data_IF_745942410690
#
_entry.id   IF_745942410690
#
_cell.length_a   1.000
_cell.length_b   1.000
_cell.length_c   1.000
_cell.angle_alpha   90.00
_cell.angle_beta   90.00
_cell.angle_gamma   90.00
#
_symmetry.space_group_name_H-M   'P 1'
#
loop_
_entity.id
_entity.type
_entity.pdbx_description
1 polymer ?
#
# COMPACT_ATOMS: atom_id res chain seq x y z
N UNK A 1 -1.71 17.93 -15.04
CA UNK A 1 -1.33 17.13 -13.90
C UNK A 1 0.55 16.84 -14.34
N UNK A 2 1.18 17.26 -13.23
CA UNK A 2 2.59 16.92 -13.55
C UNK A 2 3.19 15.58 -14.06
N UNK A 3 4.17 15.68 -15.38
CA UNK A 3 4.77 14.70 -15.71
C UNK A 3 5.36 13.46 -14.68
N UNK A 4 5.86 13.92 -13.42
CA UNK A 4 6.22 13.83 -12.25
C UNK A 4 4.96 12.84 -11.55
N UNK A 5 4.37 12.98 -11.08
CA UNK A 5 3.38 12.79 -10.62
C UNK A 5 2.39 11.79 -11.49
N UNK A 6 2.39 11.76 -12.59
CA UNK A 6 1.90 10.68 -13.50
C UNK A 6 2.88 9.15 -13.28
N UNK A 7 4.31 9.84 -13.96
CA UNK A 7 5.21 8.74 -13.24
C UNK A 7 5.39 7.93 -12.62
N UNK A 8 5.48 8.76 -11.58
CA UNK A 8 5.68 8.49 -10.15
C UNK A 8 4.17 7.41 -9.94
N UNK A 9 2.94 7.65 -10.09
CA UNK A 9 1.68 7.15 -9.82
C UNK A 9 2.45 5.59 -10.73
N UNK A 10 2.54 5.79 -11.71
CA UNK A 10 3.12 4.24 -12.43
C UNK A 10 3.90 3.37 -11.92
N UNK A 11 5.27 4.16 -11.53
CA UNK A 11 6.32 3.45 -10.96
C UNK A 11 5.46 2.96 -9.27
N UNK A 12 5.21 3.62 -8.48
CA UNK A 12 4.89 3.34 -7.07
C UNK A 12 3.94 2.65 -7.16
N UNK A 13 3.04 2.29 -8.04
CA UNK A 13 1.72 1.07 -8.18
C UNK A 13 2.17 -0.15 -8.93
N UNK A 14 3.82 -0.10 -9.52
CA UNK A 14 4.09 -1.43 -9.88
C UNK A 14 4.90 -2.33 -8.88
N UNK A 15 6.05 -1.03 -7.89
CA UNK A 15 6.94 -1.44 -7.36
C UNK A 15 6.23 -1.94 -5.63
N UNK A 16 4.75 -1.26 -5.63
CA UNK A 16 4.26 -1.20 -4.16
C UNK A 16 3.45 -2.67 -4.35
N UNK A 17 2.81 -3.16 -5.57
CA UNK A 17 1.94 -4.29 -6.02
C UNK A 17 2.74 -5.33 -5.89
N UNK A 18 4.48 -5.26 -6.29
CA UNK A 18 4.47 -6.47 -6.60
C UNK A 18 5.05 -6.98 -5.21
N UNK A 19 5.21 -5.87 -4.57
CA UNK A 19 5.76 -6.45 -3.01
C UNK A 19 4.65 -6.97 -1.99
N UNK A 20 3.80 -5.67 -2.61
CA UNK A 20 2.60 -6.30 -1.73
C UNK A 20 1.74 -7.84 -2.48
N UNK A 21 1.70 -8.63 -3.92
CA UNK A 21 1.74 -9.87 -3.75
C UNK A 21 2.68 -10.39 -3.18
N UNK A 22 4.09 -10.42 -2.90
CA UNK A 22 5.30 -11.04 -2.80
C UNK A 22 4.61 -11.27 -0.46
N UNK A 23 4.10 -10.30 -0.39
CA UNK A 23 3.88 -10.50 1.46
C UNK A 23 2.31 -10.72 1.62
N UNK A 24 1.50 -10.91 0.42
CA UNK A 24 0.08 -11.46 1.23
C UNK A 24 -0.23 -12.37 0.76
N UNK A 25 0.21 -12.54 -0.36
CA UNK A 25 -0.23 -14.19 -0.97
C UNK A 25 1.21 -15.32 -1.34
N UNK A 26 2.18 -14.66 -0.89
CA UNK A 26 3.38 -15.27 -0.64
C UNK A 26 3.44 -15.76 0.79
N UNK A 27 3.87 -14.86 1.86
CA UNK A 27 4.60 -14.74 2.77
C UNK A 27 3.76 -15.16 4.32
N UNK A 28 2.55 -14.30 4.05
CA UNK A 28 1.14 -14.23 4.34
C UNK A 28 -0.28 -15.44 3.29
N UNK A 29 0.42 -15.71 2.60
CA UNK A 29 -0.80 -16.51 1.98
C UNK A 29 -0.92 -17.38 3.06
N UNK A 30 -0.97 -18.56 3.54
CA UNK A 30 -2.15 -19.06 4.42
C UNK A 30 -2.63 -18.45 5.37
N UNK A 31 -2.30 -17.79 6.05
CA UNK A 31 -2.28 -16.81 7.01
C UNK A 31 -3.80 -16.02 6.31
N UNK A 32 -3.98 -15.38 5.53
CA UNK A 32 -5.01 -15.23 4.24
C UNK A 32 -5.92 -15.63 3.69
N UNK A 33 -5.75 -17.03 3.44
CA UNK A 33 -6.47 -17.76 3.24
C UNK A 33 -7.40 -18.70 3.99
N UNK A 34 -7.15 -19.09 5.46
CA UNK A 34 -7.76 -18.80 6.72
C UNK A 34 -8.47 -18.10 7.09
N UNK A 35 -7.91 -16.72 7.03
CA UNK A 35 -8.88 -15.41 7.19
C UNK A 35 -10.11 -15.26 6.17
N UNK A 36 -9.61 -15.66 4.69
CA UNK A 36 -10.86 -16.14 3.86
C UNK A 36 -12.18 -16.89 4.08
N UNK A 37 -11.50 -17.81 4.54
CA UNK A 37 -12.51 -18.96 4.72
C UNK A 37 -13.47 -18.72 5.90
N UNK A 38 -12.27 -18.05 7.16
CA UNK A 38 -13.55 -17.62 8.18
C UNK A 38 -14.36 -16.56 8.30
N UNK A 39 -14.28 -16.22 6.87
CA UNK A 39 -15.10 -14.65 6.76
C UNK A 39 -15.50 -14.27 5.66
N UNK A 40 -15.96 -16.07 4.64
CA UNK A 40 -16.65 -15.51 3.78
C UNK A 40 -18.22 -15.24 3.17
N UNK A 41 -18.61 -15.29 4.37
CA UNK A 41 -20.14 -14.57 4.69
C UNK A 41 -19.80 -13.04 4.38
N UNK A 42 -18.67 -12.21 4.55
CA UNK A 42 -18.59 -10.75 4.20
C UNK A 42 -17.71 -10.40 3.19
N UNK A 43 -17.27 -11.27 2.57
CA UNK A 43 -16.47 -11.08 1.37
C UNK A 43 -17.13 -11.45 0.09
N UNK A 44 -17.50 -10.56 -0.75
CA UNK A 44 -17.12 -10.68 -1.97
C UNK A 44 -16.42 -11.01 -3.43
N UNK A 45 -16.58 -11.80 -4.51
CA UNK A 45 -15.81 -12.41 -5.16
C UNK A 45 -14.77 -11.24 -5.72
N UNK A 46 -13.51 -11.56 -5.90
CA UNK A 46 -12.17 -10.42 -5.84
C UNK A 46 -12.57 -9.69 -7.64
N UNK A 47 -12.56 -8.75 -7.58
CA UNK A 47 -12.76 -8.12 -8.97
C UNK A 47 -11.22 -7.74 -9.16
N UNK A 48 -10.81 -8.23 -9.99
CA UNK A 48 -9.05 -8.13 -10.31
C UNK A 48 -9.32 -6.23 -11.13
N UNK A 49 -9.86 -6.01 -12.05
CA UNK A 49 -10.26 -4.52 -12.13
C UNK A 49 -9.88 -3.17 -11.41
N UNK A 50 -11.10 -3.42 -10.11
CA UNK A 50 -11.31 -2.98 -8.82
C UNK A 50 -9.77 -2.54 -8.40
N UNK A 51 -9.04 -3.45 -7.87
CA UNK A 51 -8.52 -3.61 -7.11
C UNK A 51 -6.77 -3.20 -7.63
N UNK A 52 -7.14 -2.61 -9.08
CA UNK A 52 -6.04 -2.00 -10.09
C UNK A 52 -6.26 -0.81 -9.98
N UNK A 53 -7.46 -0.14 -10.00
CA UNK A 53 -8.05 1.03 -10.00
C UNK A 53 -7.92 1.63 -8.25
N UNK A 54 -7.83 0.67 -7.36
CA UNK A 54 -7.79 0.82 -5.67
C UNK A 54 -6.00 1.11 -5.53
N UNK A 55 -4.87 0.19 -6.25
CA UNK A 55 -3.52 0.30 -6.33
C UNK A 55 -3.45 1.88 -6.95
N UNK A 56 -4.32 2.30 -7.86
CA UNK A 56 -3.96 3.45 -8.76
C UNK A 56 -3.89 4.54 -7.96
N UNK A 57 -4.93 4.48 -7.22
CA UNK A 57 -5.79 6.03 -6.43
C UNK A 57 -4.43 5.66 -5.33
N UNK A 58 -4.24 4.23 -4.84
CA UNK A 58 -3.14 4.41 -3.42
C UNK A 58 -1.74 5.62 -4.01
N UNK A 59 -1.13 4.91 -5.10
CA UNK A 59 -0.16 5.28 -5.54
C UNK A 59 0.42 6.50 -6.35
N UNK A 60 -1.24 7.33 -6.87
CA UNK A 60 -1.65 8.60 -6.99
C UNK A 60 -1.67 9.08 -6.04
N UNK A 61 -2.05 8.89 -4.59
CA UNK A 61 -2.34 9.75 -2.91
C UNK A 61 -1.01 9.65 -2.81
N UNK A 62 0.25 8.90 -2.87
CA UNK A 62 1.95 8.78 -2.34
C UNK A 62 2.78 9.93 -3.61
N UNK A 63 2.03 9.98 -4.82
CA UNK A 63 2.63 10.75 -6.08
C UNK A 63 2.64 12.17 -5.80
N UNK A 64 1.28 12.32 -5.33
CA UNK A 64 1.19 13.86 -4.99
C UNK A 64 1.69 14.40 -3.78
N UNK A 65 1.65 13.07 -2.43
CA UNK A 65 2.53 13.76 -1.00
C UNK A 65 4.05 14.45 -1.37
N UNK A 66 4.40 12.63 -1.95
CA UNK A 66 6.03 12.84 -1.92
C UNK A 66 6.56 14.12 -3.14
N UNK A 67 5.73 14.39 -3.59
CA UNK A 67 5.95 15.75 -4.79
C UNK A 67 5.94 17.03 -4.20
N UNK A 68 4.31 16.90 -2.74
CA UNK A 68 4.33 18.53 -1.95
C UNK A 68 5.74 18.49 -1.17
N UNK A 69 6.28 16.93 -0.72
CA UNK A 69 7.48 17.02 0.57
C UNK A 69 8.40 17.13 -0.25
N UNK A 70 8.35 17.46 -1.74
CA UNK A 70 9.87 17.55 -2.41
C UNK A 70 11.31 16.55 -2.80
N UNK A 71 10.56 15.39 -2.61
CA UNK A 71 11.14 13.80 -2.29
C UNK A 71 11.66 13.73 -3.93
N UNK A 72 13.02 13.34 -3.68
CA UNK A 72 13.87 13.71 -5.12
C UNK A 72 14.89 12.24 -4.92
N UNK A 73 14.78 11.15 -3.90
CA UNK A 73 15.78 10.19 -3.47
C UNK A 73 14.94 9.10 -3.15
N UNK A 74 15.47 7.61 -3.69
CA UNK A 74 14.94 6.81 -2.81
C UNK A 74 15.20 6.28 -1.30
N UNK A 75 15.77 6.31 -0.64
CA UNK A 75 15.66 6.64 0.58
C UNK A 75 14.59 7.27 1.36
N UNK A 76 14.57 9.03 0.55
CA UNK A 76 13.60 9.85 1.51
C UNK A 76 12.00 9.46 0.81
N UNK A 77 11.80 8.97 -0.54
CA UNK A 77 10.50 8.64 -1.03
C UNK A 77 10.43 6.96 0.32
N UNK A 78 11.47 6.10 0.27
CA UNK A 78 10.94 4.94 1.08
C UNK A 78 10.65 5.07 2.48
N UNK A 79 11.08 6.01 3.81
CA UNK A 79 11.24 6.69 4.68
C UNK A 79 9.37 7.77 4.59
N UNK A 80 9.25 8.37 3.66
CA UNK A 80 8.12 9.21 3.53
C UNK A 80 6.67 8.28 3.34
N UNK A 81 7.19 7.22 2.66
CA UNK A 81 6.31 6.43 2.14
C UNK A 81 5.53 5.40 3.35
N UNK A 82 6.50 4.78 4.05
CA UNK A 82 6.61 3.56 5.26
C UNK A 82 5.48 4.54 6.35
N UNK A 83 6.01 5.77 6.25
CA UNK A 83 4.91 6.64 7.17
C UNK A 83 3.43 6.87 6.94
N UNK A 84 3.70 7.02 6.02
CA UNK A 84 1.97 7.81 5.07
C UNK A 84 1.21 5.85 5.03
N UNK A 85 2.05 5.20 4.78
CA UNK A 85 1.63 3.79 5.06
C UNK A 85 0.76 3.31 6.01
N UNK A 86 1.69 3.48 7.13
CA UNK A 86 1.79 3.33 8.91
C UNK A 86 0.31 3.89 9.55
N UNK A 87 0.45 5.24 8.78
CA UNK A 87 -1.12 6.30 9.56
C UNK A 87 -1.94 5.66 8.97
N UNK A 88 -2.14 5.37 7.17
CA UNK A 88 -3.52 4.98 6.89
C UNK A 88 -3.36 4.16 7.11
N UNK A 89 -2.91 2.61 7.49
CA UNK A 89 -3.73 1.20 7.62
C UNK A 89 -3.84 0.79 9.38
N UNK A 90 -3.34 2.17 9.85
CA UNK A 90 -3.09 2.34 11.13
C UNK A 90 -4.85 2.58 11.95
N UNK A 91 -5.18 3.93 11.25
CA UNK A 91 -5.94 4.42 11.25
C UNK A 91 -7.41 3.25 10.46
N UNK A 92 -6.95 2.69 9.52
CA UNK A 92 -8.23 1.98 8.60
C UNK A 92 -7.76 0.67 9.65
N UNK A 93 -7.21 0.12 10.26
CA UNK A 93 -7.43 -1.17 11.17
C UNK A 93 -7.55 -0.92 12.42
N UNK A 94 -7.42 0.27 12.86
CA UNK A 94 -7.99 0.64 14.49
C UNK A 94 -9.38 0.45 14.59
N UNK A 95 -10.36 1.17 13.42
CA UNK A 95 -11.53 1.45 12.69
C UNK A 95 -12.19 -0.08 12.50
N UNK A 96 -11.68 -0.62 11.62
CA UNK A 96 -12.46 -1.89 11.41
C UNK A 96 -12.07 -2.94 12.63
N UNK A 97 -11.25 -3.09 13.30
CA UNK A 97 -10.64 -4.29 14.67
C UNK A 97 -11.71 -3.73 15.65
N UNK A 98 -11.99 -2.16 15.81
CA UNK A 98 -12.97 -1.81 16.69
C UNK A 98 -14.81 -1.92 16.43
N UNK A 99 -14.55 -2.53 14.92
CA UNK A 99 -16.62 -2.32 14.50
C UNK A 99 -16.64 -3.75 13.98
N UNK A 100 -16.04 -4.72 13.02
CA UNK A 100 -15.98 -5.68 12.86
C UNK A 100 -15.32 -6.99 13.25
N UNK A 101 -15.98 -7.82 13.13
CA UNK A 101 -15.65 -8.79 13.86
C UNK A 101 -14.32 -9.93 12.68
N UNK A 102 -14.48 -9.51 11.42
CA UNK A 102 -13.65 -10.17 10.58
C UNK A 102 -12.14 -9.68 10.77
N UNK A 103 -12.08 -8.26 11.08
CA UNK A 103 -10.72 -7.77 10.86
C UNK A 103 -10.33 -7.74 12.25
N UNK A 104 -9.25 -8.50 12.87
CA UNK A 104 -9.13 -8.82 14.18
C UNK A 104 -7.50 -7.93 15.03
N UNK A 105 -7.87 -7.75 15.96
CA UNK A 105 -6.30 -6.84 17.33
C UNK A 105 -5.39 -7.75 16.78
N UNK A 106 -5.46 -8.96 16.55
CA UNK A 106 -4.84 -9.82 16.32
C UNK A 106 -3.85 -9.72 14.74
N UNK A 107 -4.82 -9.81 13.70
CA UNK A 107 -4.05 -9.30 12.58
C UNK A 107 -3.71 -7.91 12.13
N UNK A 108 -3.82 -6.63 12.97
CA UNK A 108 -3.53 -5.19 12.67
C UNK A 108 -1.90 -5.22 12.97
N UNK A 109 -0.93 -6.00 13.80
CA UNK A 109 0.02 -5.54 13.49
C UNK A 109 1.07 -5.93 12.33
N UNK A 110 0.26 -7.60 11.80
CA UNK A 110 0.36 -8.02 10.71
C UNK A 110 0.30 -7.41 9.71
N UNK A 111 -0.80 -6.94 9.32
CA UNK A 111 -1.73 -6.04 8.25
C UNK A 111 -0.29 -4.73 8.24
N UNK A 112 -0.33 -4.10 9.01
CA UNK A 112 0.19 -2.92 9.33
C UNK A 112 1.96 -3.23 8.87
N UNK A 113 2.98 -4.27 9.34
CA UNK A 113 4.04 -4.36 8.89
C UNK A 113 4.01 -4.78 7.31
N UNK A 114 2.82 -5.52 6.83
CA UNK A 114 2.78 -5.57 5.51
C UNK A 114 2.75 -4.58 4.60
N UNK A 115 2.40 -3.62 4.77
CA UNK A 115 1.35 -2.12 4.26
C UNK A 115 2.92 -1.05 4.19
N UNK A 116 3.25 -1.39 5.90
CA UNK A 116 4.98 -0.84 5.58
C UNK A 116 5.41 -0.65 4.74
N UNK A 117 6.41 -2.47 4.72
CA UNK A 117 7.50 -2.48 3.81
C UNK A 117 6.69 -1.75 2.13
N UNK A 118 5.47 -2.35 1.55
CA UNK A 118 4.73 -2.24 0.36
C UNK A 118 4.82 -0.88 0.39
N UNK A 119 4.43 0.22 1.24
CA UNK A 119 4.42 1.50 1.44
C UNK A 119 6.04 2.13 1.52
N UNK A 120 6.98 1.31 1.22
CA UNK A 120 8.30 2.17 1.83
C UNK A 120 8.98 1.79 0.32
N UNK A 121 8.90 0.65 -0.23
CA UNK A 121 8.87 0.51 -1.63
C UNK A 121 8.25 1.38 -2.71
N UNK A 122 7.26 1.42 -2.24
CA UNK A 122 6.49 2.34 -3.37
C UNK A 122 6.51 3.63 -2.93
N UNK A 123 6.84 4.35 -2.51
CA UNK A 123 7.16 5.58 -2.08
C UNK A 123 8.82 5.47 -2.20
N UNK A 124 9.83 4.82 -2.34
CA UNK A 124 11.39 4.65 -2.96
C UNK A 124 10.94 4.63 -4.25
N UNK A 125 10.49 3.87 -5.04
CA UNK A 125 10.43 4.22 -6.68
C UNK A 125 9.62 5.10 -7.23
N UNK A 126 8.98 5.89 -6.22
CA UNK A 126 7.80 7.70 -6.52
C UNK A 126 9.86 8.54 -6.62
N UNK A 127 9.81 8.26 -5.40
CA UNK A 127 11.40 9.19 -5.21
C UNK A 127 12.41 9.11 -5.77
N UNK A 128 13.08 7.89 -6.24
CA UNK A 128 13.34 7.61 -7.56
C UNK A 128 13.37 8.56 -8.75
N UNK A 129 12.23 8.38 -9.28
CA UNK A 129 11.57 8.54 -10.50
C UNK A 129 11.43 10.17 -10.29
N UNK A 130 10.87 10.79 -9.24
CA UNK A 130 10.79 12.05 -9.54
C UNK A 130 12.72 12.37 -9.26
N UNK A 131 13.40 11.80 -9.04
CA UNK A 131 14.85 12.50 -8.93
C UNK A 131 15.53 12.47 -10.17
N UNK A 132 15.09 11.25 -10.97
CA UNK A 132 15.68 11.07 -12.29
C UNK A 132 15.01 12.40 -13.66
N UNK A 133 13.53 12.82 -13.25
CA UNK A 133 12.57 14.08 -13.71
C UNK A 133 13.30 14.84 -13.29
N UNK A 134 14.08 15.94 -13.81
CA UNK A 134 14.36 17.27 -13.34
C UNK A 134 13.58 17.95 -14.41
#
# INVERSE_FOLDING_TARGET
MEKKIILGTLGGLVAGTLVAVVIYMGILGSTAEKWMQDNAACLNEMNPGWWIVGGLVQALFYAVLLHKFGTTTFKGGAIAGAWISFLMVLYFGIVNASTFKAYTWEWLPIDLAGNIVSGAIAGGAIGWIFGKLK
#
